data_IF_955721094269
#
_entry.id   IF_955721094269
#
_cell.length_a   1.000
_cell.length_b   1.000
_cell.length_c   1.000
_cell.angle_alpha   90.00
_cell.angle_beta   90.00
_cell.angle_gamma   90.00
#
_symmetry.space_group_name_H-M   'P 1'
#
loop_
_entity.id
_entity.type
_entity.pdbx_description
1 polymer ?
#
# COMPACT_ATOMS: atom_id res chain seq x y z
N UNK A 1 -14.56 -15.77 15.14
CA UNK A 1 -13.62 -15.04 15.60
C UNK A 1 -13.04 -13.74 14.89
N UNK A 2 -12.06 -14.36 13.85
CA UNK A 2 -12.15 -13.46 12.54
C UNK A 2 -12.86 -12.09 12.60
N UNK A 3 -14.17 -12.56 11.85
CA UNK A 3 -14.92 -11.51 11.35
C UNK A 3 -14.83 -10.45 12.35
N UNK A 4 -15.13 -10.73 13.54
CA UNK A 4 -15.52 -9.47 15.40
C UNK A 4 -14.26 -9.05 15.34
N UNK A 5 -13.21 -9.51 15.05
CA UNK A 5 -11.63 -8.36 14.74
C UNK A 5 -12.03 -7.37 13.58
N UNK A 6 -11.83 -8.13 12.16
CA UNK A 6 -12.40 -7.62 11.34
C UNK A 6 -13.21 -6.07 11.56
N UNK A 7 -14.43 -6.85 11.72
CA UNK A 7 -15.56 -5.69 12.17
C UNK A 7 -15.10 -4.34 13.12
N UNK A 8 -14.38 -4.91 14.08
CA UNK A 8 -13.75 -3.95 15.00
C UNK A 8 -12.69 -2.67 15.08
N UNK A 9 -11.57 -3.61 13.63
CA UNK A 9 -11.07 -2.48 13.52
C UNK A 9 -12.29 -1.30 12.19
N UNK A 10 -12.94 -1.29 11.09
CA UNK A 10 -13.55 -1.17 10.15
C UNK A 10 -14.07 0.01 11.15
N UNK A 11 -14.85 -0.34 12.27
CA UNK A 11 -15.61 0.38 13.30
C UNK A 11 -14.48 2.16 13.70
N UNK A 12 -13.32 1.49 13.33
CA UNK A 12 -12.60 2.72 14.25
C UNK A 12 -12.13 3.65 13.25
N UNK A 13 -12.33 5.31 13.90
CA UNK A 13 -11.36 6.20 13.00
C UNK A 13 -10.47 6.46 12.71
N UNK A 14 -9.48 6.00 13.71
CA UNK A 14 -7.84 5.83 13.27
C UNK A 14 -7.59 4.85 11.75
N UNK A 15 -8.41 3.78 11.52
CA UNK A 15 -8.60 3.31 10.36
C UNK A 15 -9.16 4.05 9.04
N UNK A 16 -10.36 4.97 9.36
CA UNK A 16 -11.00 5.40 7.77
C UNK A 16 -9.59 6.82 7.91
N UNK A 17 -8.90 7.59 9.23
CA UNK A 17 -8.18 8.37 8.72
C UNK A 17 -6.77 8.25 7.87
N UNK A 18 -6.37 6.39 8.26
CA UNK A 18 -5.23 6.08 7.46
C UNK A 18 -5.68 6.17 5.97
N UNK A 19 -6.96 5.58 6.07
CA UNK A 19 -7.56 5.32 4.53
C UNK A 19 -7.70 6.78 3.82
N UNK A 20 -8.40 7.30 4.18
CA UNK A 20 -8.38 8.77 3.26
C UNK A 20 -7.31 9.32 3.14
N UNK A 21 -6.49 9.22 4.10
CA UNK A 21 -5.04 9.85 4.49
C UNK A 21 -4.11 8.84 2.61
N UNK A 22 -3.95 7.89 2.94
CA UNK A 22 -3.42 7.33 1.57
C UNK A 22 -4.36 7.17 0.29
N UNK A 23 -5.41 7.61 -0.17
CA UNK A 23 -6.55 7.49 -1.50
C UNK A 23 -5.54 9.20 -1.12
N UNK A 24 -6.36 9.83 -0.45
CA UNK A 24 -6.25 11.67 -0.65
C UNK A 24 -4.45 11.87 -1.48
N UNK A 25 -3.38 10.67 -0.87
CA UNK A 25 -2.05 11.17 -1.44
C UNK A 25 -2.01 10.90 -3.14
N UNK A 26 -2.85 9.64 -3.36
CA UNK A 26 -3.23 9.07 -4.87
C UNK A 26 -3.17 10.19 -5.52
N UNK A 27 -4.87 10.94 -5.07
CA UNK A 27 -5.36 12.04 -6.00
C UNK A 27 -4.31 12.93 -6.17
N UNK A 28 -3.78 13.48 -4.92
CA UNK A 28 -2.58 14.77 -5.58
C UNK A 28 -1.64 14.23 -5.91
N UNK A 29 -1.08 12.94 -6.03
CA UNK A 29 -0.32 12.83 -7.03
C UNK A 29 -0.38 12.84 -8.25
N UNK A 30 -1.71 12.25 -8.31
CA UNK A 30 -2.17 11.83 -9.71
C UNK A 30 -2.79 13.60 -10.65
N UNK A 31 -2.96 13.94 -9.82
CA UNK A 31 -3.03 15.75 -9.94
C UNK A 31 -1.88 16.46 -10.82
N UNK A 32 -1.64 16.46 -9.60
CA UNK A 32 0.24 16.78 -9.72
C UNK A 32 0.72 16.57 -11.12
N UNK A 33 0.55 15.42 -11.41
CA UNK A 33 1.41 14.47 -12.43
C UNK A 33 0.52 14.94 -13.66
N UNK A 34 -0.69 15.00 -13.78
CA UNK A 34 -1.59 15.45 -14.48
C UNK A 34 -1.60 17.05 -15.54
N UNK A 35 -1.23 17.92 -13.86
CA UNK A 35 -0.30 19.66 -14.42
C UNK A 35 0.71 19.62 -14.75
N UNK A 36 1.82 18.58 -14.31
CA UNK A 36 3.01 18.59 -14.88
C UNK A 36 2.99 18.33 -16.63
N UNK A 37 2.25 17.56 -17.16
CA UNK A 37 1.88 17.24 -18.21
C UNK A 37 0.59 18.10 -19.65
N UNK A 38 -0.11 19.12 -18.50
CA UNK A 38 -0.66 19.93 -18.96
C UNK A 38 -0.12 20.64 -20.34
N UNK A 39 -0.70 20.55 -21.42
CA UNK A 39 0.01 21.38 -22.75
C UNK A 39 1.00 20.75 -23.58
N UNK A 40 1.70 19.79 -22.90
CA UNK A 40 2.85 18.92 -23.54
C UNK A 40 2.37 18.02 -24.43
N UNK A 41 3.35 17.95 -25.78
CA UNK A 41 2.70 16.80 -27.10
C UNK A 41 2.99 15.88 -26.47
N UNK A 42 1.59 15.23 -26.74
CA UNK A 42 1.59 13.28 -26.38
C UNK A 42 2.78 12.61 -26.78
N UNK A 43 3.56 12.86 -27.55
CA UNK A 43 5.04 11.92 -28.14
C UNK A 43 5.52 12.14 -26.56
N UNK A 44 5.99 12.78 -25.70
CA UNK A 44 6.45 12.49 -24.50
C UNK A 44 5.39 12.04 -23.60
N UNK A 45 4.18 11.61 -23.95
CA UNK A 45 3.33 10.96 -22.60
C UNK A 45 3.53 9.15 -22.83
N UNK A 46 4.62 8.86 -21.76
CA UNK A 46 4.66 7.34 -21.09
C UNK A 46 3.16 6.60 -21.25
N UNK A 47 3.32 5.31 -20.87
CA UNK A 47 1.85 4.61 -21.22
C UNK A 47 1.53 4.74 -19.23
N UNK A 48 0.36 4.51 -19.02
CA UNK A 48 -0.78 4.72 -17.94
C UNK A 48 0.50 3.92 -16.88
N UNK A 49 1.03 2.96 -17.09
CA UNK A 49 1.58 1.75 -15.84
C UNK A 49 2.84 2.57 -15.01
N UNK A 50 3.43 3.87 -15.59
CA UNK A 50 4.57 4.59 -15.56
C UNK A 50 4.05 5.83 -14.71
N UNK A 51 2.51 6.39 -14.54
CA UNK A 51 2.73 6.91 -13.55
C UNK A 51 1.38 6.48 -12.05
N UNK A 52 2.15 5.34 -12.28
CA UNK A 52 1.03 5.20 -10.79
C UNK A 52 1.97 5.45 -9.73
N UNK A 53 1.39 5.58 -8.31
CA UNK A 53 2.14 5.84 -7.31
C UNK A 53 3.42 4.89 -6.82
N UNK A 54 3.91 4.05 -7.29
CA UNK A 54 4.78 3.53 -7.05
C UNK A 54 6.16 3.31 -8.12
N UNK A 55 5.71 3.59 -9.18
CA UNK A 55 6.92 3.89 -10.47
C UNK A 55 6.86 5.45 -10.89
N UNK A 56 6.16 6.01 -10.35
CA UNK A 56 6.73 7.96 -10.55
C UNK A 56 7.74 8.50 -10.44
N UNK A 57 8.29 8.69 -11.29
CA UNK A 57 10.25 8.87 -11.06
C UNK A 57 10.01 10.36 -10.70
N UNK A 58 9.20 11.02 -11.25
CA UNK A 58 8.87 12.39 -11.31
C UNK A 58 8.02 13.23 -9.84
N UNK A 59 7.60 12.27 -9.26
CA UNK A 59 6.23 13.08 -8.40
C UNK A 59 7.33 11.93 -6.66
N UNK A 60 8.30 12.67 -5.89
CA UNK A 60 8.85 12.18 -5.31
C UNK A 60 7.82 11.87 -3.97
N UNK A 61 6.77 12.92 -3.63
CA UNK A 61 6.00 12.53 -2.78
C UNK A 61 5.32 11.31 -2.46
N UNK A 62 4.64 10.39 -3.28
CA UNK A 62 3.98 9.59 -3.46
C UNK A 62 4.97 8.07 -3.31
N UNK A 63 6.04 8.36 -3.76
CA UNK A 63 7.32 7.54 -3.32
C UNK A 63 7.47 7.68 -1.90
N UNK A 64 7.68 9.06 -1.07
CA UNK A 64 8.23 8.67 0.21
C UNK A 64 7.02 8.35 0.90
N UNK A 65 5.63 8.56 0.50
CA UNK A 65 4.42 7.92 1.21
C UNK A 65 4.51 6.48 1.55
N UNK A 66 4.61 5.85 0.31
CA UNK A 66 4.53 4.48 0.51
C UNK A 66 5.40 3.78 0.13
N UNK A 67 7.06 4.20 0.09
CA UNK A 67 7.78 3.52 0.87
C UNK A 67 8.51 4.25 1.93
N UNK A 68 9.03 5.10 2.32
CA UNK A 68 9.64 5.35 3.41
C UNK A 68 8.53 5.95 4.76
N UNK A 69 7.40 6.12 4.23
CA UNK A 69 6.08 6.18 5.42
C UNK A 69 5.32 4.80 5.54
N UNK A 70 5.36 3.99 4.69
CA UNK A 70 4.80 2.73 4.38
C UNK A 70 4.48 2.06 6.32
N UNK A 71 5.88 2.04 6.67
CA UNK A 71 6.07 1.07 8.23
C UNK A 71 5.16 1.98 9.12
N UNK A 72 5.14 2.98 9.37
CA UNK A 72 4.29 4.35 9.91
C UNK A 72 3.40 4.13 9.79
N UNK A 73 2.14 4.17 8.91
CA UNK A 73 0.79 3.65 7.91
C UNK A 73 0.29 2.46 8.39
N UNK A 74 1.33 1.66 8.48
CA UNK A 74 1.24 -0.17 8.84
C UNK A 74 0.87 -0.28 10.35
N UNK A 75 1.94 0.71 11.11
CA UNK A 75 2.07 0.72 12.61
C UNK A 75 0.70 1.41 12.74
N UNK A 76 0.00 2.42 12.24
CA UNK A 76 -0.65 3.46 12.68
C UNK A 76 -2.58 2.27 12.40
N UNK A 77 -2.52 1.16 11.32
CA UNK A 77 -3.19 0.46 11.28
C UNK A 77 -3.82 -0.74 11.98
N UNK A 78 -2.51 -1.23 12.47
CA UNK A 78 -2.00 -2.34 13.29
C UNK A 78 -2.32 -2.24 14.60
N UNK A 79 -1.17 -1.27 15.79
CA UNK A 79 -1.11 -0.85 16.75
C UNK A 79 -2.35 -1.05 17.83
N UNK A 80 -3.27 -0.34 17.21
CA UNK A 80 -4.49 0.11 18.18
C UNK A 80 -5.29 -1.51 18.49
N UNK A 81 -5.32 -2.47 17.91
CA UNK A 81 -6.06 -3.63 17.86
C UNK A 81 -5.76 -4.25 19.68
N UNK A 82 -4.39 -3.82 19.98
CA UNK A 82 -4.14 -4.71 21.16
C UNK A 82 -4.36 -3.74 22.24
N UNK A 83 -4.01 -2.66 22.32
CA UNK A 83 -4.12 -1.58 23.35
C UNK A 83 -5.40 -1.10 23.46
N UNK A 84 -6.39 -1.07 23.21
CA UNK A 84 -7.62 -0.70 23.46
C UNK A 84 -8.49 -1.97 24.10
N UNK A 85 -8.00 -3.00 24.25
CA UNK A 85 -8.53 -4.41 24.75
C UNK A 85 -7.72 -4.07 26.20
N UNK A 86 -6.75 -3.84 26.18
CA UNK A 86 -6.11 -3.87 27.22
C UNK A 86 -6.23 -3.07 28.78
N UNK A 87 -6.63 -1.81 27.67
CA UNK A 87 -7.22 -0.46 28.82
C UNK A 87 -8.60 -0.91 29.34
N UNK A 88 -9.62 -1.36 28.02
CA UNK A 88 -10.95 -1.67 29.04
C UNK A 88 -10.47 -3.07 29.27
N UNK A 89 -9.79 -3.70 29.94
CA UNK A 89 -9.66 -4.66 30.89
C UNK A 89 -10.29 -5.82 30.57
N UNK A 90 -10.94 -6.14 29.22
CA UNK A 90 -11.31 -7.09 28.51
C UNK A 90 -10.25 -8.38 28.51
N UNK A 91 -9.01 -8.20 28.64
CA UNK A 91 -8.45 -8.94 28.21
C UNK A 91 -8.08 -10.18 29.26
N UNK A 92 -8.58 -9.95 30.66
CA UNK A 92 -8.94 -11.29 31.75
C UNK A 92 -10.17 -11.81 31.09
N UNK A 93 -11.01 -11.32 30.85
CA UNK A 93 -12.14 -11.83 30.56
C UNK A 93 -12.14 -12.75 29.54
N UNK A 94 -11.84 -12.51 27.87
CA UNK A 94 -11.33 -13.44 27.16
C UNK A 94 -10.26 -14.36 26.92
N UNK A 95 -9.30 -14.24 27.99
CA UNK A 95 -8.73 -15.29 28.46
C UNK A 95 -9.23 -16.47 29.08
N UNK A 96 -10.27 -16.61 30.32
CA UNK A 96 -10.99 -17.19 30.83
C UNK A 96 -11.58 -18.21 29.73
N UNK A 97 -12.74 -17.86 28.48
CA UNK A 97 -13.40 -18.37 27.87
C UNK A 97 -12.36 -18.97 26.55
N UNK A 98 -11.30 -18.28 25.73
CA UNK A 98 -10.44 -19.20 24.59
C UNK A 98 -9.15 -19.24 25.16
N UNK A 99 -8.30 -19.91 24.26
CA UNK A 99 -6.43 -20.34 24.64
C UNK A 99 -6.18 -18.61 24.38
N UNK A 100 -5.19 -18.24 24.66
CA UNK A 100 -4.41 -17.35 25.15
C UNK A 100 -3.72 -17.33 23.12
N UNK A 101 -3.30 -18.29 22.96
CA UNK A 101 -2.66 -18.42 22.00
C UNK A 101 -3.68 -18.13 20.32
N UNK A 102 -4.70 -18.78 20.58
CA UNK A 102 -5.38 -18.81 19.43
C UNK A 102 -5.90 -17.08 19.46
N UNK A 103 -6.13 -16.36 20.79
CA UNK A 103 -6.63 -15.12 20.05
C UNK A 103 -5.23 -13.96 19.42
N UNK A 104 -4.43 -14.77 19.87
CA UNK A 104 -3.05 -13.23 19.86
C UNK A 104 -3.03 -14.11 18.33
N UNK A 105 -2.78 -14.48 17.80
CA UNK A 105 -2.74 -15.27 15.77
C UNK A 105 -3.85 -14.94 15.48
N UNK A 106 -5.03 -14.93 16.06
CA UNK A 106 -6.50 -14.40 15.06
C UNK A 106 -6.12 -12.59 15.10
N UNK A 107 -6.05 -12.03 16.23
CA UNK A 107 -5.47 -10.80 16.18
C UNK A 107 -4.24 -10.38 15.34
N UNK A 108 -3.18 -10.71 15.32
CA UNK A 108 -1.94 -11.05 13.96
C UNK A 108 -2.48 -10.84 13.29
N UNK A 109 -3.20 -12.06 12.75
CA UNK A 109 -3.85 -12.38 11.16
C UNK A 109 -4.56 -11.41 11.17
N UNK A 110 -5.61 -10.84 11.81
CA UNK A 110 -6.07 -9.70 11.45
C UNK A 110 -5.36 -8.39 11.01
N UNK A 111 -4.59 -7.82 11.70
CA UNK A 111 -3.65 -6.75 11.12
C UNK A 111 -3.25 -6.78 9.75
N UNK A 112 -2.43 -8.17 9.83
CA UNK A 112 -1.96 -8.47 8.99
C UNK A 112 -2.63 -8.56 7.11
N UNK A 113 -3.90 -9.13 7.47
CA UNK A 113 -4.93 -9.05 6.31
C UNK A 113 -5.33 -7.83 6.16
N UNK A 114 -5.80 -6.97 7.25
CA UNK A 114 -5.98 -6.01 6.51
C UNK A 114 -5.60 -4.51 6.14
N UNK A 115 -3.96 -4.68 6.80
CA UNK A 115 -3.00 -3.99 5.72
C UNK A 115 -2.50 -4.26 4.73
N UNK A 116 -2.61 -5.18 4.54
CA UNK A 116 -2.70 -5.88 3.32
C UNK A 116 -3.65 -5.53 2.10
N UNK A 117 -4.67 -5.12 2.80
CA UNK A 117 -6.02 -5.50 1.83
C UNK A 117 -6.09 -3.95 1.60
N UNK A 118 -5.51 -3.14 2.65
CA UNK A 118 -5.54 -1.34 2.42
C UNK A 118 -4.79 -0.94 1.28
N UNK A 119 -3.92 -1.43 1.58
CA UNK A 119 -2.50 -0.67 0.78
C UNK A 119 -2.43 -1.34 -1.03
N UNK A 120 -2.95 -2.29 -1.01
CA UNK A 120 -2.90 -3.12 -2.19
C UNK A 120 -4.05 -2.46 -2.93
N UNK A 121 -5.16 -2.29 -2.46
CA UNK A 121 -6.62 -1.78 -2.37
C UNK A 121 -6.15 -0.44 -3.27
N UNK A 122 -5.50 0.57 -2.69
CA UNK A 122 -5.00 1.97 -2.50
C UNK A 122 -4.47 2.19 -3.64
N UNK A 123 -3.24 1.15 -3.94
CA UNK A 123 -2.80 1.65 -4.83
C UNK A 123 -3.08 0.65 -6.04
N UNK A 124 -4.20 -0.36 -6.47
CA UNK A 124 -4.99 -0.67 -7.30
C UNK A 124 -5.79 0.34 -7.92
N UNK A 125 -6.58 1.19 -6.79
CA UNK A 125 -7.09 2.67 -7.51
C UNK A 125 -5.89 3.32 -7.71
N UNK A 126 -5.01 3.74 -7.13
CA UNK A 126 -3.59 4.26 -8.11
C UNK A 126 -3.65 4.00 -9.80
N UNK A 127 -3.79 2.31 -10.01
CA UNK A 127 -3.49 2.32 -11.32
C UNK A 127 -4.82 2.56 -12.11
N UNK A 128 -5.92 2.19 -11.12
CA UNK A 128 -6.98 2.61 -12.33
C UNK A 128 -7.41 4.39 -12.69
N UNK A 129 -6.78 4.63 -11.82
CA UNK A 129 -6.92 6.27 -11.94
C UNK A 129 -5.91 6.91 -13.19
N UNK A 130 -5.16 6.11 -12.88
CA UNK A 130 -3.73 6.11 -13.96
C UNK A 130 -4.34 5.74 -15.71
N UNK A 131 -4.77 4.88 -15.74
CA UNK A 131 -5.84 4.19 -16.96
C UNK A 131 -6.62 5.05 -17.45
N UNK A 132 -7.32 5.45 -16.58
CA UNK A 132 -8.79 6.34 -16.85
C UNK A 132 -7.95 7.59 -17.50
N UNK A 133 -7.08 7.87 -17.14
CA UNK A 133 -6.23 9.47 -17.33
C UNK A 133 -5.41 9.34 -18.36
N UNK A 134 -4.49 8.38 -18.47
CA UNK A 134 -3.47 8.35 -19.40
C UNK A 134 -3.84 7.16 -20.39
N UNK A 135 -3.23 7.32 -21.71
CA UNK A 135 -3.23 5.95 -22.55
C UNK A 135 -2.93 4.57 -22.09
N UNK A 136 -3.40 3.43 -21.87
CA UNK A 136 -2.96 2.01 -21.13
C UNK A 136 -1.41 2.00 -22.52
N UNK A 137 -1.53 2.23 -23.67
CA UNK A 137 -0.26 1.80 -24.41
C UNK A 137 1.10 2.64 -24.74
N UNK A 138 0.40 4.31 -23.81
CA UNK A 138 1.57 5.03 -24.54
C UNK A 138 1.34 5.66 -25.78
N UNK A 139 1.95 6.88 -26.00
CA UNK A 139 2.13 7.37 -27.42
C UNK A 139 3.58 6.80 -28.15
N UNK A 140 3.44 5.90 -28.68
CA UNK A 140 5.02 5.47 -29.20
C UNK A 140 5.51 6.31 -30.38
N UNK A 141 6.23 7.51 -29.93
CA UNK A 141 6.67 8.20 -30.94
C UNK A 141 7.92 7.60 -31.28
N UNK A 142 8.81 7.99 -32.73
CA UNK A 142 9.82 7.21 -32.55
C UNK A 142 10.91 7.64 -31.76
N UNK A 143 10.80 8.69 -31.16
CA UNK A 143 11.64 9.73 -30.01
C UNK A 143 11.31 8.98 -28.87
N UNK A 144 9.89 8.44 -28.98
CA UNK A 144 9.46 7.89 -27.38
C UNK A 144 10.85 6.28 -27.08
N UNK A 145 10.78 6.07 -28.26
CA UNK A 145 11.52 4.56 -27.71
C UNK A 145 13.37 5.37 -27.27
N UNK A 146 13.97 6.31 -27.75
CA UNK A 146 15.22 6.88 -27.09
C UNK A 146 14.76 7.35 -25.56
N UNK A 147 13.59 7.94 -25.16
CA UNK A 147 13.12 8.87 -23.62
C UNK A 147 12.54 7.81 -23.20
N UNK A 148 12.17 6.53 -24.07
CA UNK A 148 10.82 6.04 -22.62
C UNK A 148 11.11 4.52 -22.47
N UNK A 149 12.24 3.59 -23.13
CA UNK A 149 12.00 2.60 -23.64
C UNK A 149 13.84 2.44 -23.25
N UNK A 150 14.34 3.09 -22.57
CA UNK A 150 15.55 2.29 -21.41
C UNK A 150 14.92 1.22 -21.31
N UNK A 151 14.75 0.16 -21.46
CA UNK A 151 14.32 -1.05 -20.71
C UNK A 151 15.20 -1.29 -19.74
N UNK A 152 14.58 -1.21 -18.41
CA UNK A 152 15.49 -1.39 -17.29
C UNK A 152 16.81 -2.62 -17.66
N UNK A 153 17.68 -1.98 -17.28
CA UNK A 153 18.93 -2.71 -17.31
C UNK A 153 18.95 -4.26 -17.26
N UNK A 154 18.83 -5.10 -18.47
CA UNK A 154 18.52 -6.68 -18.09
C UNK A 154 18.53 -7.53 -16.87
N UNK A 155 19.82 -6.64 -16.16
CA UNK A 155 20.12 -7.21 -14.56
C UNK A 155 19.48 -6.87 -13.76
N UNK A 156 18.35 -5.88 -13.65
CA UNK A 156 17.42 -5.42 -13.16
C UNK A 156 16.37 -6.48 -12.62
N UNK A 157 16.21 -6.81 -11.33
CA UNK A 157 14.97 -7.60 -10.84
C UNK A 157 14.09 -7.45 -11.60
N UNK A 158 12.95 -8.59 -12.42
CA UNK A 158 11.60 -8.45 -13.21
C UNK A 158 12.06 -7.65 -14.69
N UNK A 159 13.42 -7.04 -15.07
CA UNK A 159 13.77 -5.98 -15.70
C UNK A 159 12.98 -6.77 -17.49
N UNK A 160 12.69 -8.24 -17.60
CA UNK A 160 12.08 -8.63 -18.63
C UNK A 160 10.85 -8.90 -18.55
N UNK A 161 10.07 -9.06 -17.62
CA UNK A 161 8.61 -8.98 -16.95
C UNK A 161 8.58 -7.28 -17.00
N UNK A 162 8.91 -6.41 -17.04
CA UNK A 162 8.73 -5.27 -17.54
C UNK A 162 8.94 -4.76 -18.88
N UNK A 163 9.27 -4.97 -19.40
CA UNK A 163 9.67 -5.24 -21.14
C UNK A 163 8.59 -5.75 -21.74
N UNK A 164 7.98 -6.74 -21.56
CA UNK A 164 6.77 -7.59 -22.08
C UNK A 164 5.86 -7.28 -21.70
N UNK A 165 5.70 -7.73 -20.48
CA UNK A 165 4.35 -7.33 -19.68
C UNK A 165 4.25 -6.24 -18.23
N UNK A 166 4.36 -5.15 -18.94
CA UNK A 166 4.19 -3.74 -18.08
C UNK A 166 3.30 -3.94 -16.68
N UNK A 167 2.14 -4.31 -17.23
CA UNK A 167 0.83 -4.03 -16.21
C UNK A 167 1.05 -5.75 -15.58
N UNK A 168 1.75 -6.49 -15.82
CA UNK A 168 1.62 -7.91 -14.73
C UNK A 168 2.72 -7.57 -13.97
N UNK A 169 3.70 -6.55 -14.07
CA UNK A 169 4.81 -6.14 -13.58
C UNK A 169 4.40 -5.22 -12.42
N UNK A 170 3.78 -4.45 -12.29
CA UNK A 170 2.93 -3.20 -11.92
C UNK A 170 2.06 -3.91 -10.61
N UNK A 171 0.97 -5.17 -10.79
CA UNK A 171 0.53 -5.74 -10.18
C UNK A 171 1.70 -6.61 -9.09
N UNK A 172 2.85 -7.46 -9.94
CA UNK A 172 3.77 -7.58 -9.15
C UNK A 172 4.22 -7.00 -7.63
N UNK A 173 4.23 -5.71 -7.72
CA UNK A 173 5.17 -4.91 -7.23
C UNK A 173 3.73 -4.21 -6.33
N UNK A 174 3.08 -4.09 -6.73
CA UNK A 174 1.62 -3.92 -5.54
C UNK A 174 1.31 -4.66 -4.36
N UNK A 175 1.73 -6.14 -4.75
CA UNK A 175 1.31 -7.29 -4.31
C UNK A 175 2.99 -7.38 -3.36
N UNK A 176 3.87 -7.30 -3.65
CA UNK A 176 5.11 -7.08 -2.55
C UNK A 176 4.79 -5.74 -2.30
N UNK A 177 4.34 -4.75 -2.18
CA UNK A 177 4.03 -3.66 -1.40
C UNK A 177 2.98 -4.17 -0.12
N UNK A 178 2.08 -4.73 -0.64
CA UNK A 178 1.09 -4.89 0.18
C UNK A 178 1.44 -5.76 1.04
N UNK A 179 2.28 -7.11 0.53
CA UNK A 179 2.81 -7.68 1.58
C UNK A 179 3.96 -7.48 2.65
N UNK A 180 5.21 -6.48 2.03
CA UNK A 180 5.79 -5.19 3.09
C UNK A 180 4.86 -4.79 4.15
N UNK A 181 3.85 -4.14 3.76
CA UNK A 181 3.29 -3.41 4.79
C UNK A 181 2.26 -4.26 5.69
N UNK A 182 2.25 -5.68 5.09
CA UNK A 182 1.81 -6.74 6.10
C UNK A 182 2.20 -7.47 7.18
N UNK A 183 3.78 -7.41 6.97
CA UNK A 183 5.16 -7.48 7.88
C UNK A 183 5.17 -6.58 8.50
N UNK A 184 5.64 -5.01 8.37
CA UNK A 184 5.44 -3.98 9.19
C UNK A 184 4.38 -4.10 10.19
N UNK A 185 2.95 -4.30 9.59
CA UNK A 185 2.11 -4.65 10.59
C UNK A 185 1.96 -6.13 12.06
N UNK A 186 2.84 -6.93 10.91
CA UNK A 186 3.13 -8.06 12.27
C UNK A 186 4.22 -7.63 13.04
N UNK A 187 4.99 -6.59 12.54
CA UNK A 187 6.48 -6.54 13.22
C UNK A 187 5.69 -5.24 14.69
N UNK A 188 4.86 -4.44 14.10
CA UNK A 188 4.09 -3.52 15.21
C UNK A 188 3.13 -3.60 16.14
N UNK A 189 2.45 -5.10 15.63
CA UNK A 189 2.30 -5.97 16.41
C UNK A 189 2.82 -6.99 17.64
N UNK A 190 3.83 -7.56 17.15
CA UNK A 190 4.75 -7.93 17.96
C UNK A 190 5.36 -7.34 18.96
N UNK A 191 5.39 -6.22 18.82
CA UNK A 191 6.29 -4.91 19.45
C UNK A 191 5.64 -4.26 20.70
N UNK A 192 4.06 -4.02 20.18
CA UNK A 192 2.98 -3.86 21.03
C UNK A 192 3.08 -4.95 21.73
N UNK A 193 2.52 -6.02 21.76
CA UNK A 193 2.29 -7.58 22.63
C UNK A 193 3.82 -7.24 23.69
N UNK A 194 4.74 -7.38 23.21
CA UNK A 194 6.36 -7.67 24.10
C UNK A 194 6.08 -6.19 25.43
N UNK A 195 6.23 -4.98 24.62
CA UNK A 195 6.13 -3.94 25.76
C UNK A 195 4.89 -3.71 26.61
N UNK A 196 4.03 -4.57 26.15
CA UNK A 196 2.79 -4.51 26.95
C UNK A 196 2.78 -5.18 27.63
N UNK A 197 4.11 -6.68 27.88
CA UNK A 197 3.74 -7.41 28.99
C UNK A 197 5.25 -7.20 30.49
N UNK A 198 5.34 -5.72 30.00
CA UNK A 198 5.86 -5.40 31.24
C UNK A 198 5.30 -4.63 31.86
N UNK A 199 4.35 -4.21 31.94
CA UNK A 199 3.73 -3.34 32.77
C UNK A 199 2.34 -3.89 33.86
#
# INVERSE_FOLDING_TARGET
MFARELKKVIERWQFWGTVIFMVAAVIVNQLITCAQWWGKELTYIRGAYSYIAIQNVRSNITQLIFSDFLPILACLLAADIFYEERNCGLSNVIFTRESKKKNIICKAATAASVTFAVVTLTLLVSLAISLVTFDARGHAGVNAIYITLLPPEPDREFGSLYAYHPYINVIVYILIRGGLAALYALFAFALSTAFGANR
#
